data_IF_098476380691
#
_entry.id   IF_098476380691
#
_cell.length_a   1.000
_cell.length_b   1.000
_cell.length_c   1.000
_cell.angle_alpha   90.00
_cell.angle_beta   90.00
_cell.angle_gamma   90.00
#
_symmetry.space_group_name_H-M   'P 1'
#
loop_
_entity.id
_entity.type
_entity.pdbx_description
1 polymer ?
#
# COMPACT_ATOMS: atom_id res chain seq x y z
N UNK A 1 24.92 33.04 -6.58
CA UNK A 1 25.82 31.81 -6.15
C UNK A 1 24.79 31.12 -6.55
N UNK A 2 24.06 30.40 -5.69
CA UNK A 2 22.91 29.78 -6.70
C UNK A 2 21.99 29.99 -8.36
N UNK A 3 21.51 31.55 -8.48
CA UNK A 3 21.19 31.46 -9.86
C UNK A 3 22.17 31.77 -10.53
N UNK A 4 23.69 31.98 -10.33
CA UNK A 4 24.80 32.19 -10.83
C UNK A 4 25.27 30.94 -11.41
N UNK A 5 25.60 29.64 -10.71
CA UNK A 5 25.64 28.21 -11.01
C UNK A 5 24.75 27.93 -12.11
N UNK A 6 23.59 28.00 -11.49
CA UNK A 6 22.24 27.77 -12.83
C UNK A 6 22.47 28.21 -14.30
N UNK A 7 23.14 29.33 -14.12
CA UNK A 7 23.27 30.18 -15.35
C UNK A 7 23.89 29.81 -16.32
N UNK A 8 25.39 29.67 -16.17
CA UNK A 8 26.77 29.26 -17.05
C UNK A 8 27.13 28.15 -17.07
N UNK A 9 26.14 27.08 -17.11
CA UNK A 9 26.16 25.91 -17.51
C UNK A 9 25.35 25.12 -18.82
N UNK A 10 24.46 26.16 -18.88
CA UNK A 10 23.44 25.94 -20.38
C UNK A 10 23.93 26.93 -21.61
N UNK A 11 25.21 26.99 -21.76
CA UNK A 11 26.00 27.62 -23.24
C UNK A 11 26.92 27.25 -23.61
N UNK A 12 27.29 25.96 -23.12
CA UNK A 12 28.09 24.23 -24.36
C UNK A 12 27.19 23.89 -24.52
N UNK A 13 26.47 23.34 -25.48
CA UNK A 13 25.80 22.35 -25.58
C UNK A 13 24.78 22.44 -26.49
N UNK A 14 23.72 22.23 -27.36
CA UNK A 14 22.50 22.27 -27.95
C UNK A 14 21.38 21.49 -27.52
N UNK A 15 20.42 21.92 -27.43
CA UNK A 15 19.05 21.45 -27.95
C UNK A 15 17.77 20.82 -26.60
N UNK A 16 16.88 21.69 -26.65
CA UNK A 16 15.54 21.22 -26.03
C UNK A 16 15.37 21.21 -24.55
N UNK A 17 14.03 21.53 -24.39
CA UNK A 17 13.05 21.04 -23.27
C UNK A 17 13.47 21.65 -21.78
N UNK A 18 12.23 21.76 -21.45
CA UNK A 18 11.73 22.55 -19.61
C UNK A 18 11.94 21.32 -19.11
N UNK A 19 11.86 21.26 -17.76
CA UNK A 19 11.22 20.54 -16.41
C UNK A 19 11.99 19.46 -16.07
N UNK A 20 13.09 19.87 -15.43
CA UNK A 20 13.10 18.62 -14.50
C UNK A 20 14.15 19.07 -13.34
N UNK A 21 13.63 18.66 -12.18
CA UNK A 21 14.30 19.38 -10.56
C UNK A 21 15.81 19.22 -10.59
N UNK A 22 16.52 20.34 -10.07
CA UNK A 22 17.92 20.19 -9.73
C UNK A 22 18.43 19.24 -8.98
N UNK A 23 18.37 17.77 -8.92
CA UNK A 23 19.16 16.89 -8.24
C UNK A 23 21.11 16.99 -8.22
N UNK A 24 21.05 17.74 -7.17
CA UNK A 24 22.44 17.61 -6.61
C UNK A 24 23.21 16.33 -6.78
N UNK A 25 24.28 16.04 -7.61
CA UNK A 25 24.76 14.83 -8.11
C UNK A 25 26.07 14.91 -6.81
N UNK A 26 26.18 13.90 -6.76
CA UNK A 26 27.27 13.32 -5.32
C UNK A 26 28.73 14.15 -5.43
N UNK A 27 28.79 14.64 -6.91
CA UNK A 27 29.94 15.45 -6.98
C UNK A 27 29.81 16.78 -6.38
N UNK A 28 28.46 17.38 -7.27
CA UNK A 28 28.14 18.73 -6.78
C UNK A 28 28.01 18.59 -5.03
N UNK A 29 27.87 18.00 -4.35
CA UNK A 29 27.88 18.05 -2.51
C UNK A 29 29.08 17.94 -2.07
N UNK A 30 30.26 16.89 -2.74
CA UNK A 30 31.41 16.84 -2.38
C UNK A 30 32.11 17.93 -2.84
N UNK A 31 31.85 18.59 -4.08
CA UNK A 31 32.79 19.99 -4.40
C UNK A 31 32.44 21.27 -3.55
N UNK A 32 30.52 21.12 -2.65
CA UNK A 32 30.54 22.35 -1.78
C UNK A 32 30.76 22.11 -0.91
N UNK A 33 31.22 20.43 -0.11
CA UNK A 33 32.12 20.05 0.88
C UNK A 33 33.29 20.64 1.17
N UNK A 34 33.74 20.49 -0.19
CA UNK A 34 35.33 20.73 0.32
C UNK A 34 35.66 22.30 0.37
N UNK A 35 34.69 23.02 -0.41
CA UNK A 35 34.67 24.86 -0.27
C UNK A 35 34.59 25.40 1.14
N UNK A 36 33.51 24.00 2.03
CA UNK A 36 33.54 24.76 2.89
C UNK A 36 34.23 23.75 4.44
N UNK A 37 35.31 23.19 3.51
CA UNK A 37 36.36 22.51 4.32
C UNK A 37 35.86 21.47 4.92
N UNK A 38 35.14 20.46 4.22
CA UNK A 38 34.31 18.97 4.97
C UNK A 38 35.00 18.22 3.84
N UNK A 39 35.89 18.15 3.24
CA UNK A 39 36.45 17.06 2.27
C UNK A 39 36.78 15.81 2.74
N UNK A 40 36.79 15.36 3.72
CA UNK A 40 36.94 14.16 4.31
C UNK A 40 35.74 13.42 4.27
N UNK A 41 34.60 14.46 4.35
CA UNK A 41 33.32 13.36 4.66
C UNK A 41 32.71 12.89 3.11
N UNK A 42 33.50 13.54 2.34
CA UNK A 42 33.24 13.20 0.27
C UNK A 42 33.36 11.67 0.08
N UNK A 43 33.97 11.36 1.07
CA UNK A 43 34.79 9.86 0.53
C UNK A 43 33.77 8.92 1.23
N UNK A 44 33.19 9.14 2.55
CA UNK A 44 32.03 8.51 3.10
C UNK A 44 30.35 8.60 2.26
N UNK A 45 30.66 10.01 1.73
CA UNK A 45 29.57 10.57 1.20
C UNK A 45 28.88 9.50 -0.04
N UNK A 46 30.27 9.41 -1.10
CA UNK A 46 30.17 8.75 -1.92
C UNK A 46 30.36 7.22 -1.71
N UNK A 47 31.20 6.43 -0.66
CA UNK A 47 30.61 5.35 0.05
C UNK A 47 29.26 5.19 0.04
N UNK A 48 28.34 5.79 0.73
CA UNK A 48 27.35 5.30 1.31
C UNK A 48 26.04 5.65 -0.17
N UNK A 49 26.79 6.22 -1.79
CA UNK A 49 25.62 6.29 -2.54
C UNK A 49 26.22 4.99 -3.48
N UNK A 50 27.38 4.03 -2.94
CA UNK A 50 28.14 3.09 -3.99
C UNK A 50 26.88 1.80 -3.47
N UNK A 51 27.01 1.24 -2.17
CA UNK A 51 26.06 -0.15 -1.76
C UNK A 51 24.58 -0.06 -2.57
N UNK A 52 24.91 -0.01 -4.35
CA UNK A 52 24.00 -0.62 -4.36
C UNK A 52 25.21 -2.28 -5.08
N UNK A 53 25.01 -3.35 -4.20
CA UNK A 53 25.88 -4.84 -4.46
C UNK A 53 27.25 -4.76 -3.48
N UNK A 54 27.33 -5.11 -2.77
CA UNK A 54 28.54 -6.52 -2.18
C UNK A 54 29.69 -5.89 -1.31
N UNK A 55 29.63 -6.02 0.01
CA UNK A 55 30.56 -6.57 0.38
C UNK A 55 30.25 -7.31 1.61
N UNK A 56 30.21 -8.54 1.40
CA UNK A 56 31.19 -9.62 2.49
C UNK A 56 32.44 -9.89 1.86
N UNK A 57 33.57 -9.20 2.79
CA UNK A 57 34.89 -9.44 2.97
C UNK A 57 35.38 -9.47 4.31
N UNK A 58 36.60 -10.55 4.37
CA UNK A 58 36.63 -11.16 5.49
C UNK A 58 37.53 -10.38 6.62
N UNK A 59 38.11 -9.90 6.11
CA UNK A 59 39.00 -8.71 7.46
C UNK A 59 38.29 -7.79 8.32
N UNK A 60 38.47 -8.60 9.24
CA UNK A 60 37.59 -7.68 10.79
C UNK A 60 38.90 -6.78 11.06
N UNK A 61 38.21 -5.35 11.06
CA UNK A 61 38.72 -4.00 12.03
C UNK A 61 38.26 -3.62 12.39
N UNK A 62 37.74 -3.55 13.39
CA UNK A 62 36.51 -3.02 13.90
C UNK A 62 36.38 -1.81 14.73
N UNK A 63 37.68 -0.85 14.38
CA UNK A 63 38.51 -0.03 14.90
C UNK A 63 38.04 1.62 14.82
N UNK A 64 37.50 2.12 13.23
CA UNK A 64 36.93 3.25 13.01
C UNK A 64 35.46 3.54 13.28
N UNK A 65 34.70 2.43 13.11
CA UNK A 65 33.53 2.33 13.57
C UNK A 65 33.26 2.78 15.49
N UNK A 66 33.73 2.15 15.71
CA UNK A 66 33.59 2.48 17.34
C UNK A 66 33.96 3.78 17.76
N UNK A 67 34.49 4.26 17.60
CA UNK A 67 35.45 5.85 17.15
C UNK A 67 34.20 6.61 17.27
N UNK A 68 33.09 6.95 16.02
CA UNK A 68 32.09 7.43 15.83
C UNK A 68 30.83 7.25 16.70
N UNK A 69 31.06 5.90 16.79
CA UNK A 69 29.94 5.53 17.43
C UNK A 69 29.67 5.73 19.48
N UNK A 70 31.31 6.10 19.80
CA UNK A 70 31.26 6.41 20.81
C UNK A 70 31.27 7.94 21.31
N UNK A 71 31.28 8.86 20.64
CA UNK A 71 30.87 10.21 20.57
C UNK A 71 29.51 10.61 20.99
N UNK A 72 28.76 9.67 20.19
CA UNK A 72 27.22 9.77 19.60
C UNK A 72 25.98 9.24 20.76
N UNK A 73 26.96 8.58 21.50
CA UNK A 73 26.15 7.94 22.83
C UNK A 73 25.23 9.12 23.52
N UNK A 74 24.68 9.12 23.54
CA UNK A 74 23.56 9.94 24.26
C UNK A 74 22.16 10.58 22.96
N UNK A 75 21.51 9.11 22.75
CA UNK A 75 20.53 9.25 21.42
C UNK A 75 19.24 10.11 21.78
N UNK A 76 19.05 10.13 20.54
CA UNK A 76 17.61 9.36 20.53
C UNK A 76 16.93 8.97 18.48
N UNK A 77 16.57 7.89 18.86
CA UNK A 77 16.81 6.64 17.85
C UNK A 77 15.48 7.14 17.06
N UNK A 78 16.05 7.34 15.71
CA UNK A 78 15.60 7.72 14.14
C UNK A 78 14.08 6.93 13.86
N UNK A 79 12.82 7.96 12.97
CA UNK A 79 11.96 7.15 12.64
C UNK A 79 11.72 7.73 11.19
N UNK A 80 11.49 6.70 9.95
CA UNK A 80 11.12 6.79 8.80
C UNK A 80 9.54 7.46 8.83
N UNK A 81 9.07 7.89 8.22
CA UNK A 81 7.68 8.38 7.71
C UNK A 81 7.31 8.25 5.68
N UNK A 82 6.55 7.76 5.52
CA UNK A 82 6.09 7.33 3.93
C UNK A 82 5.01 8.58 3.81
N UNK A 83 4.90 9.60 2.58
CA UNK A 83 4.91 10.97 2.44
C UNK A 83 3.39 10.92 1.37
N UNK A 84 2.33 11.50 1.73
CA UNK A 84 1.47 12.28 1.08
C UNK A 84 1.81 14.13 1.13
N UNK A 85 1.17 14.52 0.21
CA UNK A 85 1.73 15.94 -0.41
C UNK A 85 1.87 17.01 0.80
N UNK A 86 2.76 17.98 0.91
CA UNK A 86 2.58 19.76 1.19
C UNK A 86 4.26 20.01 0.30
N UNK A 87 3.83 21.24 -0.23
CA UNK A 87 4.77 22.15 -0.67
C UNK A 87 5.78 22.89 -0.40
N UNK A 88 6.83 23.09 -1.23
CA UNK A 88 7.50 24.54 -0.98
C UNK A 88 9.00 24.11 -1.54
N UNK A 89 9.41 25.00 -2.92
CA UNK A 89 10.51 25.21 -4.25
C UNK A 89 11.21 24.32 -4.35
N UNK A 90 11.96 24.13 -2.68
CA UNK A 90 13.17 22.93 -2.85
C UNK A 90 12.84 21.20 -2.38
N UNK A 91 12.32 20.84 -3.54
CA UNK A 91 12.25 19.28 -3.64
C UNK A 91 13.39 18.82 -3.83
N UNK A 92 14.10 17.99 -3.11
CA UNK A 92 14.60 16.44 -3.61
C UNK A 92 13.78 15.89 -3.41
N UNK A 93 13.19 14.98 -4.72
CA UNK A 93 12.49 13.94 -4.87
C UNK A 93 13.30 12.77 -4.93
N UNK A 94 13.24 12.19 -3.40
CA UNK A 94 13.14 10.31 -3.12
C UNK A 94 12.26 9.57 -3.49
N UNK A 95 12.47 8.61 -4.37
CA UNK A 95 11.69 7.56 -5.38
C UNK A 95 11.23 6.48 -4.05
N UNK A 96 10.52 6.98 -2.95
CA UNK A 96 10.54 6.29 -1.78
C UNK A 96 9.12 5.10 -1.89
N UNK A 97 9.05 4.12 -3.18
CA UNK A 97 8.14 3.47 -3.58
C UNK A 97 8.16 1.93 -3.17
N UNK A 98 9.78 1.70 -2.51
CA UNK A 98 9.64 -0.36 -2.28
C UNK A 98 9.65 -0.12 -0.25
N UNK A 99 9.44 -1.36 0.06
CA UNK A 99 9.05 -1.79 1.34
C UNK A 99 10.03 -1.38 2.34
N UNK A 100 10.11 -1.10 3.40
CA UNK A 100 11.21 -1.45 4.21
C UNK A 100 10.94 -2.39 5.67
N UNK A 101 11.96 -3.09 5.86
CA UNK A 101 11.78 -3.74 6.98
C UNK A 101 12.22 -3.12 8.32
N UNK A 102 12.09 -3.50 9.51
CA UNK A 102 12.25 -2.62 10.88
C UNK A 102 14.36 -2.55 10.74
N UNK A 103 14.72 -3.72 10.58
CA UNK A 103 16.21 -3.64 10.68
C UNK A 103 17.08 -3.06 9.52
N UNK A 104 16.36 -2.51 8.39
CA UNK A 104 17.14 -2.04 7.69
C UNK A 104 17.20 -0.41 7.29
N UNK A 105 18.11 0.39 7.53
CA UNK A 105 18.51 1.78 7.71
C UNK A 105 17.56 2.14 6.04
N UNK A 106 16.77 3.44 6.41
CA UNK A 106 16.18 3.93 4.91
C UNK A 106 17.39 4.02 3.33
N UNK A 107 17.20 3.86 2.96
CA UNK A 107 17.69 4.20 1.37
C UNK A 107 17.64 5.40 1.40
N UNK A 108 18.84 6.58 0.90
CA UNK A 108 18.21 7.86 0.93
C UNK A 108 18.38 8.24 2.39
N UNK A 109 19.21 8.07 3.11
CA UNK A 109 20.27 8.71 4.89
C UNK A 109 20.68 9.77 4.21
N UNK A 110 21.29 9.96 3.06
CA UNK A 110 21.58 11.50 3.17
C UNK A 110 21.41 12.88 3.22
N UNK A 111 19.52 12.82 3.59
CA UNK A 111 19.62 13.93 3.56
C UNK A 111 19.08 14.21 5.01
N UNK A 112 19.25 13.07 5.71
CA UNK A 112 19.02 13.26 7.24
C UNK A 112 20.49 12.83 7.92
N UNK A 113 21.77 12.29 7.35
CA UNK A 113 23.23 12.64 7.82
C UNK A 113 23.21 13.64 7.56
N UNK A 114 23.17 14.67 5.99
CA UNK A 114 23.39 16.14 5.98
C UNK A 114 22.66 17.01 7.03
N UNK A 115 21.81 16.73 7.02
CA UNK A 115 21.02 17.58 8.06
C UNK A 115 21.85 17.51 9.73
N UNK A 116 21.96 16.12 10.25
CA UNK A 116 22.73 16.07 11.30
C UNK A 116 24.37 16.58 11.30
N UNK A 117 24.97 16.45 10.41
CA UNK A 117 26.01 16.93 9.78
C UNK A 117 25.94 18.38 10.37
N UNK A 118 25.14 19.06 9.22
CA UNK A 118 25.10 20.65 9.41
C UNK A 118 24.22 21.15 10.73
N UNK A 119 23.66 20.12 11.41
CA UNK A 119 23.45 20.67 12.77
C UNK A 119 24.40 20.53 13.84
N UNK A 120 24.99 19.83 13.91
CA UNK A 120 26.21 19.34 14.90
C UNK A 120 27.82 19.97 14.27
N UNK A 121 27.85 20.11 12.88
CA UNK A 121 29.25 20.23 13.12
C UNK A 121 29.69 21.64 13.30
N UNK A 122 31.01 21.77 14.34
CA UNK A 122 31.66 22.88 14.88
C UNK A 122 31.95 24.15 13.45
N UNK A 123 32.41 23.43 12.91
CA UNK A 123 32.69 24.61 12.10
C UNK A 123 31.63 25.46 10.82
N UNK A 124 30.53 25.05 11.27
CA UNK A 124 28.90 25.83 10.97
C UNK A 124 28.48 26.08 12.09
N UNK A 125 29.13 26.68 13.50
CA UNK A 125 28.81 27.72 14.35
C UNK A 125 28.66 28.86 14.15
N UNK A 126 29.45 29.26 13.59
CA UNK A 126 29.21 30.81 12.80
C UNK A 126 28.37 31.25 12.28
N UNK A 127 27.58 30.12 11.35
CA UNK A 127 26.75 30.18 10.82
C UNK A 127 25.01 30.29 11.51
N UNK A 128 25.49 29.50 13.25
CA UNK A 128 24.09 29.70 13.37
C UNK A 128 23.15 30.77 13.35
N UNK A 129 21.88 30.94 13.70
CA UNK A 129 20.67 31.35 14.06
C UNK A 129 19.96 31.33 14.89
N UNK A 130 19.44 31.82 15.31
CA UNK A 130 18.22 32.38 16.72
C UNK A 130 17.71 34.07 16.67
N UNK A 131 16.73 33.84 16.36
CA UNK A 131 15.50 34.84 16.68
C UNK A 131 14.37 34.90 15.42
N UNK A 132 13.82 35.46 14.92
CA UNK A 132 12.79 35.94 14.10
C UNK A 132 13.28 35.96 12.29
N UNK A 133 12.33 35.26 11.79
CA UNK A 133 12.48 35.18 10.52
C UNK A 133 11.40 35.30 9.77
N UNK A 134 11.65 35.84 8.16
CA UNK A 134 10.12 35.88 7.58
C UNK A 134 10.51 35.19 5.87
N UNK A 135 9.18 34.25 6.11
CA UNK A 135 9.10 33.91 4.48
C UNK A 135 7.77 34.00 3.79
N UNK A 136 7.55 34.63 2.66
CA UNK A 136 6.63 34.77 1.54
C UNK A 136 6.48 33.88 0.66
N UNK A 137 4.91 32.78 0.93
CA UNK A 137 4.82 31.66 0.31
C UNK A 137 3.23 32.00 -0.91
N UNK A 138 2.71 31.82 -1.39
CA UNK A 138 1.64 31.71 -1.84
C UNK A 138 0.46 30.10 -1.43
N UNK A 139 -0.58 30.03 -1.11
CA UNK A 139 -1.29 28.48 -0.67
C UNK A 139 -2.55 28.69 -1.14
N UNK A 140 -2.96 27.83 -1.32
CA UNK A 140 -4.70 27.74 -1.35
C UNK A 140 -5.11 27.35 -0.37
N UNK A 141 -6.41 27.92 -0.54
CA UNK A 141 -7.14 28.17 0.41
C UNK A 141 -7.94 26.82 1.57
N UNK A 142 -7.64 25.37 0.97
CA UNK A 142 -7.13 24.17 1.16
C UNK A 142 -6.11 24.02 2.23
N UNK A 143 -4.89 24.20 1.47
CA UNK A 143 -3.68 24.43 2.42
C UNK A 143 -3.74 25.27 3.45
N UNK A 144 -4.47 26.26 3.37
CA UNK A 144 -4.17 27.62 4.21
C UNK A 144 -5.25 26.96 5.72
N UNK A 145 -6.56 26.50 5.03
CA UNK A 145 -7.10 25.60 6.52
C UNK A 145 -6.60 24.68 7.33
N UNK A 146 -5.66 23.96 6.69
CA UNK A 146 -4.29 23.13 7.45
C UNK A 146 -4.03 24.04 8.39
N UNK A 147 -3.50 25.18 8.53
CA UNK A 147 -2.91 26.05 9.40
C UNK A 147 -3.53 26.85 10.41
N UNK A 148 -4.06 25.98 11.60
CA UNK A 148 -4.94 26.06 13.14
C UNK A 148 -3.82 26.41 13.76
N UNK A 149 -4.24 27.07 15.12
CA UNK A 149 -3.48 27.24 16.26
C UNK A 149 -3.09 26.11 17.16
N UNK A 150 -1.81 25.99 17.57
CA UNK A 150 -1.01 24.79 17.90
C UNK A 150 -1.21 23.59 16.90
N UNK A 151 -1.56 23.57 15.90
CA UNK A 151 -0.88 22.78 14.61
C UNK A 151 0.49 22.78 14.86
N UNK A 152 0.86 21.79 14.23
CA UNK A 152 2.54 21.27 14.16
C UNK A 152 3.17 21.14 12.77
N UNK A 153 4.23 22.04 12.28
CA UNK A 153 4.71 21.40 10.98
C UNK A 153 5.99 21.18 11.25
N UNK A 154 6.21 20.62 10.34
CA UNK A 154 7.80 19.99 10.25
C UNK A 154 8.34 20.18 9.07
N UNK A 155 9.31 21.08 9.26
CA UNK A 155 10.21 21.08 7.46
C UNK A 155 10.73 19.84 6.68
N UNK A 156 10.73 19.53 6.10
CA UNK A 156 11.38 18.34 4.98
C UNK A 156 12.49 18.55 4.14
N UNK A 157 12.47 19.66 4.13
CA UNK A 157 13.88 20.42 3.42
C UNK A 157 14.66 21.68 4.24
N UNK A 158 15.71 22.08 3.35
CA UNK A 158 15.76 23.32 4.07
C UNK A 158 14.88 24.33 3.55
N UNK A 159 14.24 25.66 4.29
CA UNK A 159 13.44 26.50 3.91
C UNK A 159 14.46 27.73 4.19
N UNK A 160 13.94 28.58 2.84
CA UNK A 160 14.82 29.76 2.77
C UNK A 160 13.79 30.78 3.15
N UNK A 161 14.26 31.72 4.34
CA UNK A 161 13.84 32.93 4.87
C UNK A 161 14.78 34.08 5.10
N UNK A 162 14.02 34.94 5.22
CA UNK A 162 14.66 36.23 5.74
C UNK A 162 15.07 36.93 7.04
N UNK A 163 15.66 37.51 7.56
CA UNK A 163 15.70 38.04 8.65
C UNK A 163 15.22 39.50 8.25
N UNK A 164 14.64 39.83 7.03
CA UNK A 164 13.86 41.03 6.19
C UNK A 164 12.95 40.90 6.03
N UNK A 165 11.80 41.61 6.50
CA UNK A 165 10.25 41.76 5.92
C UNK A 165 10.15 41.74 4.43
N UNK A 166 10.56 42.86 3.92
CA UNK A 166 10.51 43.33 2.47
C UNK A 166 11.44 42.41 1.64
N UNK A 167 12.17 41.67 1.94
CA UNK A 167 12.68 40.45 1.18
C UNK A 167 11.85 39.42 1.04
N UNK A 168 10.94 39.09 2.15
CA UNK A 168 10.22 38.03 1.98
C UNK A 168 8.61 38.31 1.33
N UNK A 169 8.38 39.48 1.56
CA UNK A 169 7.58 40.28 0.14
C UNK A 169 7.91 39.66 -1.23
N UNK A 170 9.05 40.11 -1.37
CA UNK A 170 9.17 39.98 -2.93
C UNK A 170 8.99 38.40 -3.48
N UNK A 171 8.64 37.40 -2.23
CA UNK A 171 8.04 36.70 -2.73
C UNK A 171 6.54 35.78 -2.79
N UNK A 172 6.06 37.01 -2.56
CA UNK A 172 4.19 37.30 -2.78
C UNK A 172 3.84 37.70 -3.81
N UNK A 173 3.05 36.21 -4.55
CA UNK A 173 2.09 36.64 -5.72
C UNK A 173 1.00 37.42 -5.44
N UNK A 174 0.49 38.50 -5.46
CA UNK A 174 -0.76 39.08 -5.58
C UNK A 174 -2.17 38.88 -6.58
N UNK A 175 -1.51 39.04 -8.07
CA UNK A 175 -1.71 38.37 -8.79
C UNK A 175 -2.44 37.23 -9.27
N UNK A 176 -2.46 36.25 -8.24
CA UNK A 176 -2.86 34.83 -8.08
C UNK A 176 -4.19 35.06 -7.48
N UNK A 177 -5.41 34.81 -8.44
CA UNK A 177 -6.49 34.75 -7.57
C UNK A 177 -7.01 33.27 -7.54
N UNK A 178 -6.10 32.23 -7.29
CA UNK A 178 -6.47 30.79 -7.10
C UNK A 178 -5.46 30.87 -5.58
N UNK A 179 -4.15 31.31 -5.79
CA UNK A 179 -3.51 31.17 -4.16
C UNK A 179 -3.44 32.46 -3.38
N UNK A 180 -3.65 32.09 -2.47
CA UNK A 180 -3.53 33.07 -1.55
C UNK A 180 -2.31 33.80 -0.57
N UNK A 181 -1.23 35.11 -0.74
CA UNK A 181 -0.34 35.80 -0.49
C UNK A 181 -0.43 35.19 1.08
N UNK A 182 0.99 34.23 1.59
CA UNK A 182 0.74 34.50 3.21
C UNK A 182 2.53 34.83 3.37
N UNK A 183 2.33 35.36 4.26
CA UNK A 183 3.86 35.76 5.28
C UNK A 183 4.28 34.65 6.35
N UNK A 184 4.90 34.09 6.39
CA UNK A 184 4.95 33.05 7.58
C UNK A 184 6.31 33.63 8.45
N UNK A 185 6.18 33.54 9.77
CA UNK A 185 7.17 34.08 10.50
C UNK A 185 7.62 33.44 11.52
N UNK A 186 8.88 32.80 11.24
CA UNK A 186 9.07 31.91 12.16
C UNK A 186 9.97 32.41 13.06
N UNK A 187 9.81 31.97 14.56
CA UNK A 187 10.38 32.25 15.84
C UNK A 187 11.47 30.88 15.81
N UNK A 188 12.79 31.32 15.88
CA UNK A 188 13.95 29.90 15.89
C UNK A 188 14.85 30.54 17.19
N UNK A 189 14.74 29.33 18.38
CA UNK A 189 14.93 29.54 19.41
C UNK A 189 16.42 28.66 19.85
N UNK A 190 16.27 27.53 18.88
CA UNK A 190 17.59 26.66 19.05
C UNK A 190 18.21 26.87 17.91
N UNK A 191 19.79 27.43 18.11
CA UNK A 191 20.72 27.87 17.12
C UNK A 191 21.13 26.72 16.84
N UNK A 192 20.72 25.45 16.57
CA UNK A 192 20.90 24.51 15.67
C UNK A 192 20.26 24.65 14.30
N UNK A 193 18.91 25.19 14.93
CA UNK A 193 17.37 24.93 13.89
C UNK A 193 17.83 26.38 12.37
N UNK A 194 18.37 26.76 12.42
CA UNK A 194 19.09 28.35 11.26
C UNK A 194 20.29 28.45 11.21
N UNK A 195 20.70 28.92 9.97
CA UNK A 195 21.80 29.05 9.40
C UNK A 195 21.72 30.42 8.93
N UNK A 196 22.13 31.48 9.06
CA UNK A 196 22.48 32.77 8.82
C UNK A 196 23.71 32.78 7.76
N UNK A 197 23.24 32.83 6.56
CA UNK A 197 24.06 32.57 5.14
C UNK A 197 24.20 33.44 4.47
N UNK A 198 23.76 35.06 5.10
CA UNK A 198 24.06 36.16 4.29
C UNK A 198 25.28 36.50 3.88
N UNK A 199 26.02 36.38 3.82
CA UNK A 199 27.68 36.18 3.75
C UNK A 199 28.12 35.36 2.51
N UNK A 200 27.23 34.10 2.76
CA UNK A 200 27.23 33.11 1.17
C UNK A 200 26.52 33.41 0.22
N UNK A 201 25.35 33.84 0.42
CA UNK A 201 24.42 34.45 -0.29
C UNK A 201 24.33 35.29 -1.41
N UNK A 202 23.81 35.04 -2.95
CA UNK A 202 24.26 35.84 -3.80
C UNK A 202 23.59 37.56 -3.30
N UNK A 203 22.56 37.45 -2.87
CA UNK A 203 22.17 38.74 -2.63
C UNK A 203 22.57 39.26 -1.37
N UNK A 204 23.92 39.85 -0.75
CA UNK A 204 24.17 39.79 0.41
C UNK A 204 23.11 40.91 1.25
N UNK A 205 22.38 41.54 0.49
CA UNK A 205 21.28 42.46 1.09
C UNK A 205 20.19 42.00 1.62
N UNK A 206 19.86 40.52 1.23
CA UNK A 206 18.71 39.87 1.78
C UNK A 206 18.60 39.71 3.05
N UNK A 207 19.63 38.90 3.88
CA UNK A 207 19.88 38.71 5.42
C UNK A 207 18.94 37.17 5.36
N UNK A 208 19.65 36.42 4.01
CA UNK A 208 19.10 35.19 4.28
C UNK A 208 19.59 34.11 5.55
N UNK A 209 18.41 33.89 5.90
CA UNK A 209 18.51 32.37 6.99
C UNK A 209 17.99 31.25 5.90
N UNK A 210 18.64 30.04 6.70
CA UNK A 210 18.06 28.48 6.18
C UNK A 210 17.95 27.82 7.48
N UNK A 211 16.62 27.40 7.54
CA UNK A 211 15.93 27.14 8.29
C UNK A 211 16.24 25.14 8.02
N UNK A 212 16.95 24.32 8.78
CA UNK A 212 17.68 23.16 8.22
C UNK A 212 15.85 22.19 8.18
N UNK A 213 16.22 20.92 7.73
CA UNK A 213 15.16 20.13 7.79
C UNK A 213 14.90 19.78 8.78
N UNK A 214 13.79 18.86 9.21
CA UNK A 214 13.29 18.28 10.32
C UNK A 214 12.99 19.00 11.84
N UNK A 215 12.90 20.72 11.61
CA UNK A 215 12.60 21.49 12.62
C UNK A 215 11.01 21.52 12.62
N UNK A 216 11.17 20.88 13.84
CA UNK A 216 8.76 21.26 13.72
C UNK A 216 8.63 22.62 14.40
N UNK A 217 7.56 23.18 14.13
CA UNK A 217 7.61 24.61 14.61
C UNK A 217 5.86 24.36 14.58
N UNK A 218 5.35 24.93 16.33
CA UNK A 218 4.18 25.04 16.00
C UNK A 218 3.57 26.53 15.51
N UNK A 219 2.50 26.25 15.05
CA UNK A 219 1.31 27.51 14.93
C UNK A 219 0.72 28.63 16.15
N UNK A 220 0.99 29.74 16.47
CA UNK A 220 1.02 30.09 17.46
C UNK A 220 -0.33 30.77 16.77
N UNK A 221 -0.74 31.50 15.84
CA UNK A 221 -1.62 32.43 15.42
C UNK A 221 -1.48 32.31 14.11
N UNK A 222 -2.60 32.92 13.63
CA UNK A 222 -3.04 32.87 12.15
C UNK A 222 -4.08 34.04 11.87
N UNK A 223 -3.60 34.99 11.32
CA UNK A 223 -3.91 35.61 10.96
C UNK A 223 -4.69 35.89 9.20
N UNK A 224 -5.59 36.06 9.38
CA UNK A 224 -6.18 36.33 7.65
C UNK A 224 -5.75 37.24 6.92
N UNK A 225 -6.39 38.65 7.56
CA UNK A 225 -6.62 40.02 7.32
C UNK A 225 -5.81 41.01 7.56
N UNK A 226 -4.11 40.47 8.34
CA UNK A 226 -3.83 41.31 9.17
C UNK A 226 -2.85 42.30 8.55
N UNK A 227 -2.06 42.21 7.43
CA UNK A 227 -0.87 42.70 6.36
C UNK A 227 -1.10 43.55 5.79
N UNK A 228 -1.32 44.77 5.68
CA UNK A 228 -1.69 45.72 4.43
C UNK A 228 -0.22 46.32 3.93
N UNK A 229 -0.14 45.64 2.56
CA UNK A 229 1.11 46.22 2.33
C UNK A 229 0.82 47.80 1.73
N UNK A 230 0.36 47.37 0.95
CA UNK A 230 -0.43 49.10 -0.21
C UNK A 230 -2.28 49.13 0.26
N UNK A 231 -2.88 49.78 -0.71
CA UNK A 231 -3.97 50.41 -0.46
C UNK A 231 -4.81 49.15 -1.18
N UNK A 232 -4.32 48.20 -2.19
CA UNK A 232 -5.18 47.26 -2.68
C UNK A 232 -4.21 45.81 -2.12
N UNK A 233 -2.96 45.44 -1.58
CA UNK A 233 -2.57 44.06 -1.03
C UNK A 233 -2.73 43.62 -0.13
N UNK A 234 -3.61 42.83 0.43
CA UNK A 234 -3.52 42.08 1.70
C UNK A 234 -2.94 40.36 1.53
N UNK A 235 -1.76 40.65 2.98
CA UNK A 235 -1.74 39.26 2.80
C UNK A 235 -1.82 38.36 4.57
N UNK A 236 -2.23 37.46 3.77
CA UNK A 236 -2.47 36.34 5.66
C UNK A 236 -1.26 36.35 6.41
N UNK A 237 -0.84 36.54 7.49
CA UNK A 237 0.11 36.23 8.59
C UNK A 237 0.23 34.41 9.26
N UNK A 238 1.04 33.95 9.41
CA UNK A 238 1.59 32.73 9.81
C UNK A 238 2.18 32.77 10.98
N UNK A 239 1.95 32.90 12.10
CA UNK A 239 3.09 33.09 13.61
C UNK A 239 3.72 31.41 14.13
N UNK A 240 4.55 31.51 13.81
CA UNK A 240 5.41 29.95 14.05
C UNK A 240 6.60 29.91 14.86
N UNK A 241 6.41 29.22 16.25
CA UNK A 241 7.40 28.96 17.02
C UNK A 241 8.22 27.76 17.16
N UNK A 242 9.31 27.65 16.99
CA UNK A 242 10.22 25.94 17.39
C UNK A 242 9.78 25.46 18.09
N UNK A 243 9.20 24.12 18.07
CA UNK A 243 8.82 23.03 19.44
C UNK A 243 10.14 22.84 20.19
N UNK A 244 10.09 22.85 21.31
CA UNK A 244 11.28 21.67 22.25
C UNK A 244 11.29 20.77 21.76
N UNK A 245 12.54 20.10 21.98
CA UNK A 245 13.17 18.44 21.61
C UNK A 245 11.98 17.44 22.22
N UNK A 246 11.85 17.87 23.34
CA UNK A 246 10.88 17.27 24.57
C UNK A 246 9.60 17.04 23.58
N UNK A 247 9.00 18.33 22.98
CA UNK A 247 7.67 18.31 22.42
C UNK A 247 7.62 17.65 21.18
N UNK A 248 8.67 17.85 20.04
CA UNK A 248 8.85 17.32 18.92
C UNK A 248 9.48 15.86 18.90
N UNK A 249 9.77 15.10 20.15
CA UNK A 249 9.78 13.35 19.92
C UNK A 249 8.42 13.19 20.72
N UNK A 250 7.55 14.02 21.12
CA UNK A 250 6.10 13.54 21.76
C UNK A 250 5.40 13.54 20.48
N UNK A 251 5.42 14.56 19.74
CA UNK A 251 4.60 14.62 18.14
C UNK A 251 4.95 13.14 17.28
N UNK A 252 6.38 12.99 17.14
CA UNK A 252 6.92 11.79 16.25
C UNK A 252 6.42 10.71 16.94
N UNK A 253 5.80 10.47 18.37
CA UNK A 253 5.74 9.50 18.90
C UNK A 253 4.18 9.28 18.81
N UNK A 254 3.41 10.28 18.74
CA UNK A 254 2.10 9.79 18.57
C UNK A 254 1.50 9.93 17.43
N UNK A 255 2.18 10.71 16.41
CA UNK A 255 1.75 10.52 14.86
C UNK A 255 1.56 9.49 14.32
N UNK A 256 2.76 8.22 14.82
CA UNK A 256 3.26 7.36 14.17
C UNK A 256 2.27 6.06 13.57
N UNK A 257 0.99 5.77 15.35
CA UNK A 257 0.22 4.88 15.20
C UNK A 257 -0.96 4.60 13.76
N UNK A 258 -1.44 6.04 13.95
CA UNK A 258 -2.75 6.53 13.25
C UNK A 258 -2.30 6.30 11.68
N UNK A 259 -0.86 6.83 11.37
CA UNK A 259 -0.90 6.45 9.90
C UNK A 259 -0.57 4.54 9.17
N UNK A 260 0.14 3.80 10.64
CA UNK A 260 0.25 2.37 10.35
C UNK A 260 -1.31 1.63 10.34
N UNK A 261 -2.20 2.49 11.21
CA UNK A 261 -2.97 1.52 11.51
C UNK A 261 -3.95 1.65 10.09
N UNK A 262 -4.28 2.84 9.64
CA UNK A 262 -4.42 3.32 8.37
C UNK A 262 -4.25 2.20 7.47
N UNK A 263 -2.73 2.23 6.87
CA UNK A 263 -2.20 1.53 5.92
C UNK A 263 -2.80 -0.08 6.46
N UNK A 264 -2.77 -0.34 7.79
CA UNK A 264 -2.92 -2.04 8.10
C UNK A 264 -4.56 -2.13 8.11
N UNK A 265 -5.36 -1.45 8.00
CA UNK A 265 -6.74 -1.60 7.24
C UNK A 265 -6.87 -1.98 6.06
N UNK A 266 -6.64 -0.91 5.03
CA UNK A 266 -6.53 -1.43 3.66
C UNK A 266 -5.35 -2.58 3.25
N UNK A 267 -4.72 -2.94 4.16
CA UNK A 267 -4.25 -4.54 3.64
C UNK A 267 -5.32 -5.30 4.11
N UNK A 268 -5.68 -5.01 5.63
CA UNK A 268 -6.70 -6.41 5.97
C UNK A 268 -7.78 -6.26 4.74
N UNK A 269 -8.42 -5.52 4.53
CA UNK A 269 -9.63 -5.01 3.34
C UNK A 269 -9.30 -5.93 1.81
N UNK A 270 -7.84 -5.55 1.56
CA UNK A 270 -7.27 -6.02 0.13
C UNK A 270 -7.64 -7.56 0.25
N UNK A 271 -6.48 -8.24 1.30
CA UNK A 271 -6.62 -9.64 1.88
C UNK A 271 -8.06 -10.41 2.18
N UNK A 272 -8.49 -10.01 2.20
CA UNK A 272 -9.91 -10.41 3.12
C UNK A 272 -10.74 -10.58 1.19
N UNK A 273 -10.72 -9.58 0.56
CA UNK A 273 -11.08 -9.74 -0.74
C UNK A 273 -10.44 -10.96 -1.76
N UNK A 274 -8.83 -11.28 -1.50
CA UNK A 274 -8.36 -11.55 -2.17
C UNK A 274 -8.77 -13.14 -2.06
N UNK A 275 -9.50 -13.54 -0.41
CA UNK A 275 -9.39 -14.82 0.04
C UNK A 275 -10.57 -15.09 -0.75
N UNK A 276 -11.93 -14.17 -1.01
CA UNK A 276 -13.19 -14.66 -1.74
C UNK A 276 -12.90 -15.08 -2.67
N UNK A 277 -11.88 -14.41 -3.78
CA UNK A 277 -11.70 -14.55 -4.92
C UNK A 277 -11.27 -15.90 -4.99
N UNK A 278 -9.96 -16.12 -4.55
CA UNK A 278 -9.20 -17.40 -4.47
C UNK A 278 -10.51 -18.71 -4.24
N UNK A 279 -11.00 -18.50 -3.34
CA UNK A 279 -12.13 -19.51 -2.47
C UNK A 279 -13.08 -19.98 -3.74
N UNK A 280 -13.78 -18.74 -4.46
CA UNK A 280 -14.57 -18.87 -5.15
C UNK A 280 -13.86 -19.84 -7.15
N UNK A 281 -12.61 -19.12 -6.92
CA UNK A 281 -11.73 -20.19 -8.13
C UNK A 281 -11.58 -21.54 -8.12
N UNK A 282 -11.15 -21.52 -6.30
CA UNK A 282 -11.06 -22.88 -6.21
C UNK A 282 -11.66 -24.06 -6.09
N UNK A 283 -13.44 -23.21 -5.70
CA UNK A 283 -14.58 -23.77 -6.09
C UNK A 283 -15.01 -24.24 -7.76
N UNK A 284 -14.68 -23.12 -8.23
CA UNK A 284 -14.79 -23.40 -9.81
C UNK A 284 -13.84 -24.71 -10.43
N UNK A 285 -12.54 -24.61 -10.13
CA UNK A 285 -11.90 -25.68 -10.43
C UNK A 285 -12.10 -27.16 -9.89
N UNK A 286 -12.44 -27.32 -8.73
CA UNK A 286 -13.07 -28.40 -8.05
C UNK A 286 -14.22 -29.13 -9.09
N UNK A 287 -15.44 -27.83 -8.94
CA UNK A 287 -16.83 -28.33 -10.14
C UNK A 287 -16.34 -28.55 -11.02
N UNK A 288 -15.56 -28.07 -11.65
CA UNK A 288 -15.16 -29.10 -13.24
C UNK A 288 -14.53 -30.10 -13.18
N UNK A 289 -13.91 -30.46 -12.28
CA UNK A 289 -13.16 -31.78 -12.07
C UNK A 289 -14.57 -33.09 -11.55
N UNK A 290 -15.20 -32.26 -10.60
CA UNK A 290 -16.55 -33.61 -10.44
C UNK A 290 -17.52 -33.74 -11.60
N UNK A 291 -17.40 -33.02 -12.75
CA UNK A 291 -18.20 -33.25 -13.74
C UNK A 291 -18.34 -34.34 -14.10
N UNK A 292 -17.65 -35.31 -14.18
CA UNK A 292 -16.84 -36.60 -14.71
C UNK A 292 -17.73 -37.61 -13.51
N UNK A 293 -18.15 -37.17 -12.38
CA UNK A 293 -18.08 -37.58 -11.34
C UNK A 293 -20.05 -38.04 -11.29
N UNK A 294 -20.33 -39.05 -10.83
CA UNK A 294 -21.63 -39.79 -9.99
C UNK A 294 -21.03 -40.18 -9.14
N UNK A 295 -22.21 -40.18 -8.00
CA UNK A 295 -22.48 -40.72 -6.68
C UNK A 295 -23.79 -41.59 -7.00
N UNK A 296 -23.58 -42.96 -6.68
CA UNK A 296 -24.66 -43.86 -6.54
C UNK A 296 -24.85 -44.72 -5.57
N UNK A 297 -25.84 -45.06 -4.85
CA UNK A 297 -26.25 -45.32 -3.02
C UNK A 297 -27.48 -46.52 -3.47
N UNK A 298 -26.83 -48.20 -3.22
CA UNK A 298 -27.67 -49.37 -2.88
C UNK A 298 -26.72 -50.31 -4.06
N UNK A 299 -25.47 -50.16 -4.00
CA UNK A 299 -24.54 -51.15 -4.78
C UNK A 299 -24.53 -52.01 -3.53
N UNK A 300 -24.84 -52.96 -3.34
CA UNK A 300 -24.40 -53.98 -2.24
C UNK A 300 -23.27 -54.29 -2.03
N UNK A 301 -22.34 -54.42 -1.05
CA UNK A 301 -21.18 -54.49 -0.26
C UNK A 301 -20.12 -55.21 -0.93
N UNK A 302 -20.76 -55.97 -1.50
CA UNK A 302 -20.17 -57.83 -1.99
C UNK A 302 -19.87 -57.54 -3.66
N UNK A 303 -20.88 -56.63 -4.22
CA UNK A 303 -20.16 -56.20 -5.83
C UNK A 303 -19.23 -55.58 -6.20
N UNK A 304 -18.21 -55.82 -7.08
CA UNK A 304 -17.80 -54.65 -7.56
C UNK A 304 -18.25 -53.72 -8.09
N UNK A 305 -17.64 -52.37 -8.10
CA UNK A 305 -18.14 -51.10 -8.20
C UNK A 305 -18.33 -51.00 -9.54
N UNK A 306 -18.04 -51.40 -10.39
CA UNK A 306 -17.48 -50.85 -11.88
C UNK A 306 -18.04 -51.99 -12.58
N UNK A 307 -18.76 -52.95 -12.46
CA UNK A 307 -19.01 -54.22 -13.06
C UNK A 307 -20.94 -53.88 -12.26
N UNK A 308 -20.65 -53.54 -11.46
CA UNK A 308 -22.30 -53.10 -11.48
C UNK A 308 -22.47 -51.63 -11.80
N UNK A 309 -22.11 -51.18 -12.42
CA UNK A 309 -22.45 -49.85 -12.70
C UNK A 309 -23.05 -50.04 -13.63
N UNK A 310 -21.80 -50.89 -14.75
CA UNK A 310 -21.79 -51.54 -16.37
C UNK A 310 -23.58 -52.06 -16.47
N UNK A 311 -23.56 -53.19 -15.06
CA UNK A 311 -25.13 -54.12 -15.60
C UNK A 311 -26.14 -53.06 -15.40
N UNK A 312 -25.96 -52.04 -13.88
CA UNK A 312 -26.87 -51.49 -13.96
C UNK A 312 -27.69 -50.44 -15.45
N UNK A 313 -26.20 -49.87 -16.27
CA UNK A 313 -26.66 -49.16 -17.29
C UNK A 313 -27.41 -50.14 -18.39
N UNK A 314 -26.82 -51.35 -18.46
CA UNK A 314 -27.65 -52.74 -19.26
C UNK A 314 -28.39 -52.65 -19.23
N UNK A 315 -29.20 -52.43 -17.46
CA UNK A 315 -30.58 -52.97 -17.46
C UNK A 315 -31.67 -51.88 -18.27
N UNK A 316 -31.12 -50.42 -18.08
CA UNK A 316 -31.68 -49.59 -18.76
C UNK A 316 -31.52 -49.26 -20.13
N UNK A 317 -30.96 -50.49 -20.89
CA UNK A 317 -30.81 -49.88 -22.17
C UNK A 317 -29.82 -48.91 -22.88
N UNK A 318 -28.49 -48.60 -21.89
CA UNK A 318 -27.43 -48.51 -22.57
C UNK A 318 -26.45 -49.00 -22.41
N UNK A 319 -26.77 -50.44 -23.51
CA UNK A 319 -25.62 -51.74 -23.56
C UNK A 319 -24.04 -50.80 -24.34
N UNK A 320 -24.10 -49.57 -24.63
CA UNK A 320 -22.91 -48.75 -25.10
C UNK A 320 -22.04 -48.33 -24.01
N UNK A 321 -22.49 -48.44 -22.74
CA UNK A 321 -21.13 -48.21 -21.74
C UNK A 321 -20.87 -49.37 -21.38
N UNK A 322 -19.48 -49.38 -21.12
CA UNK A 322 -18.35 -50.10 -20.77
C UNK A 322 -17.16 -49.87 -19.96
N UNK A 323 -16.71 -50.67 -19.56
CA UNK A 323 -16.16 -51.16 -18.29
C UNK A 323 -14.92 -49.78 -18.74
N UNK A 324 -14.03 -50.02 -19.81
CA UNK A 324 -13.33 -48.50 -20.81
C UNK A 324 -14.15 -47.49 -20.73
N UNK A 325 -15.39 -47.10 -20.19
CA UNK A 325 -15.86 -45.70 -20.16
C UNK A 325 -15.76 -45.70 -18.60
N UNK A 326 -15.23 -46.02 -18.10
CA UNK A 326 -14.86 -45.43 -16.34
C UNK A 326 -12.99 -45.68 -15.91
N UNK A 327 -12.85 -44.38 -15.73
CA UNK A 327 -11.60 -43.87 -15.56
C UNK A 327 -11.07 -44.84 -13.88
N UNK A 328 -12.17 -44.66 -12.72
CA UNK A 328 -12.46 -44.97 -11.48
C UNK A 328 -13.39 -45.38 -10.45
N UNK A 329 -13.68 -46.34 -9.96
CA UNK A 329 -14.76 -46.37 -9.13
C UNK A 329 -14.42 -47.16 -8.22
N UNK A 330 -15.45 -46.39 -7.01
CA UNK A 330 -14.88 -46.76 -5.71
C UNK A 330 -15.83 -46.30 -4.53
N UNK A 331 -15.77 -47.15 -3.26
CA UNK A 331 -16.95 -47.00 -1.99
C UNK A 331 -16.31 -45.63 -1.23
N UNK A 332 -17.06 -45.16 -0.87
CA UNK A 332 -17.04 -43.75 0.04
C UNK A 332 -17.12 -43.73 1.24
N UNK A 333 -16.37 -43.50 2.55
CA UNK A 333 -16.44 -43.56 3.63
C UNK A 333 -16.28 -44.65 4.37
N UNK A 334 -16.28 -45.28 5.82
CA UNK A 334 -16.10 -46.17 6.58
C UNK A 334 -17.28 -47.21 6.35
N UNK A 335 -16.76 -48.55 6.21
CA UNK A 335 -18.11 -49.95 6.44
C UNK A 335 -18.74 -49.05 7.67
N UNK A 336 -20.10 -49.49 7.34
CA UNK A 336 -21.16 -49.90 8.60
C UNK A 336 -21.95 -50.88 8.51
N UNK A 337 -22.49 -51.44 9.46
CA UNK A 337 -23.13 -52.68 9.85
C UNK A 337 -24.42 -52.44 9.25
N UNK A 338 -24.88 -53.33 7.57
CA UNK A 338 -26.31 -53.30 7.02
C UNK A 338 -26.42 -52.46 6.01
N UNK A 339 -25.32 -51.25 6.26
CA UNK A 339 -25.37 -50.06 5.49
C UNK A 339 -24.68 -50.21 4.15
N UNK A 340 -25.40 -50.16 2.78
CA UNK A 340 -24.56 -50.00 1.79
C UNK A 340 -23.60 -48.73 1.15
N UNK A 341 -22.28 -48.82 1.36
CA UNK A 341 -21.50 -47.04 1.39
C UNK A 341 -22.00 -46.47 -0.40
N UNK A 342 -21.85 -45.19 -0.66
CA UNK A 342 -22.01 -44.68 -1.39
C UNK A 342 -20.36 -44.66 -2.69
N UNK A 343 -21.05 -45.63 -3.63
CA UNK A 343 -19.90 -45.31 -4.43
C UNK A 343 -19.91 -44.36 -5.53
N UNK A 344 -18.84 -43.42 -5.96
CA UNK A 344 -18.47 -42.57 -6.81
C UNK A 344 -17.68 -43.29 -7.70
N UNK A 345 -18.11 -42.95 -8.73
CA UNK A 345 -17.67 -43.01 -10.07
C UNK A 345 -17.27 -42.08 -11.01
N UNK A 346 -15.78 -41.81 -11.44
CA UNK A 346 -15.31 -40.99 -13.00
C UNK A 346 -15.44 -41.47 -13.82
N UNK A 347 -16.29 -40.81 -14.26
CA UNK A 347 -16.13 -41.30 -16.18
C UNK A 347 -15.41 -40.73 -17.51
N UNK A 348 -14.72 -41.23 -18.37
CA UNK A 348 -13.93 -40.28 -19.09
C UNK A 348 -14.38 -39.32 -20.12
N UNK A 349 -15.91 -39.95 -20.19
CA UNK A 349 -16.80 -38.63 -20.94
C UNK A 349 -18.29 -38.28 -20.06
N UNK A 350 -18.44 -36.89 -19.92
CA UNK A 350 -18.85 -36.29 -19.98
C UNK A 350 -20.75 -36.98 -20.34
N UNK A 351 -20.93 -37.25 -21.72
CA UNK A 351 -21.81 -37.56 -22.80
C UNK A 351 -22.02 -38.88 -21.83
N UNK A 352 -21.30 -39.86 -21.48
CA UNK A 352 -22.25 -41.35 -21.40
C UNK A 352 -22.39 -41.18 -19.96
N UNK A 353 -21.55 -40.38 -18.80
CA UNK A 353 -22.01 -39.82 -17.30
C UNK A 353 -23.50 -39.26 -17.56
N UNK A 354 -23.76 -38.62 -18.74
CA UNK A 354 -25.12 -37.81 -18.87
C UNK A 354 -26.00 -38.75 -18.92
N UNK A 355 -25.71 -39.38 -20.04
CA UNK A 355 -26.63 -40.50 -20.22
C UNK A 355 -27.58 -41.55 -19.33
N UNK A 356 -26.33 -41.47 -18.63
CA UNK A 356 -26.69 -42.82 -17.38
C UNK A 356 -27.31 -42.30 -16.09
N UNK A 357 -27.22 -40.82 -15.89
CA UNK A 357 -27.83 -40.09 -15.56
C UNK A 357 -29.35 -39.39 -15.59
N UNK A 358 -29.44 -39.41 -17.08
CA UNK A 358 -30.88 -38.89 -17.12
C UNK A 358 -31.57 -40.25 -16.85
N UNK A 359 -30.92 -41.45 -17.43
CA UNK A 359 -31.62 -42.83 -16.69
C UNK A 359 -31.97 -42.71 -15.23
N UNK A 360 -31.43 -42.04 -13.79
CA UNK A 360 -31.99 -42.53 -13.00
C UNK A 360 -33.19 -42.76 -12.34
N UNK A 361 -34.27 -41.76 -12.82
CA UNK A 361 -35.78 -42.42 -12.54
C UNK A 361 -36.09 -43.97 -12.56
N UNK A 362 -35.67 -44.24 -14.02
CA UNK A 362 -35.67 -45.97 -14.99
C UNK A 362 -34.84 -46.92 -13.55
N UNK A 363 -33.69 -46.97 -13.68
CA UNK A 363 -33.05 -47.12 -12.77
C UNK A 363 -33.70 -47.19 -11.10
N UNK A 364 -33.83 -46.03 -10.53
CA UNK A 364 -34.34 -45.94 -9.33
C UNK A 364 -35.38 -47.37 -9.31
N UNK A 365 -36.36 -47.22 -10.39
CA UNK A 365 -38.04 -48.29 -10.64
C UNK A 365 -37.81 -49.36 -10.40
N UNK A 366 -36.24 -49.77 -11.39
CA UNK A 366 -35.89 -50.97 -11.49
C UNK A 366 -35.24 -52.18 -10.42
N UNK A 367 -34.55 -51.13 -10.15
CA UNK A 367 -33.19 -51.57 -8.87
C UNK A 367 -33.36 -51.11 -7.34
N UNK A 368 -34.06 -50.17 -6.72
CA UNK A 368 -34.02 -49.38 -5.64
C UNK A 368 -32.94 -48.86 -5.91
N UNK A 369 -31.64 -48.44 -6.85
CA UNK A 369 -30.32 -47.76 -6.62
C UNK A 369 -30.48 -46.40 -7.28
N UNK A 370 -30.30 -45.13 -5.95
CA UNK A 370 -29.99 -43.57 -6.13
C UNK A 370 -28.90 -43.27 -6.95
N UNK A 371 -28.93 -42.69 -7.85
CA UNK A 371 -27.83 -41.71 -8.74
C UNK A 371 -28.16 -39.98 -8.76
N UNK A 372 -26.94 -39.64 -7.98
CA UNK A 372 -27.07 -38.19 -8.19
C UNK A 372 -25.26 -37.66 -8.25
N UNK A 373 -25.90 -35.96 -8.92
CA UNK A 373 -24.41 -35.72 -9.00
C UNK A 373 -23.82 -35.20 -8.08
N UNK A 374 -22.04 -35.60 -8.12
CA UNK A 374 -21.04 -35.36 -7.03
C UNK A 374 -20.99 -34.15 -7.48
N UNK A 375 -20.85 -33.22 -6.13
CA UNK A 375 -21.11 -32.15 -5.91
C UNK A 375 -19.90 -30.97 -5.00
N UNK A 376 -19.74 -30.74 -5.08
CA UNK A 376 -18.55 -29.51 -4.37
C UNK A 376 -19.24 -29.28 -2.70
N UNK A 377 -18.54 -29.26 -1.83
CA UNK A 377 -18.92 -29.15 -0.55
C UNK A 377 -20.04 -27.90 -0.54
N UNK A 378 -19.46 -26.69 -1.00
CA UNK A 378 -19.93 -24.98 -1.36
C UNK A 378 -21.72 -25.90 -1.72
N UNK A 379 -21.39 -26.13 -3.19
CA UNK A 379 -22.58 -26.44 -3.77
C UNK A 379 -23.78 -27.68 -3.47
N UNK A 380 -23.21 -28.25 -2.67
CA UNK A 380 -24.07 -29.52 -1.86
C UNK A 380 -24.30 -28.98 -0.63
N UNK A 381 -24.02 -27.67 0.18
CA UNK A 381 -24.01 -26.68 1.37
C UNK A 381 -25.12 -25.98 0.83
N UNK A 382 -24.78 -25.36 -0.76
CA UNK A 382 -26.32 -24.35 -0.88
C UNK A 382 -27.69 -24.99 -1.16
N UNK A 383 -27.55 -26.18 -1.72
CA UNK A 383 -29.26 -26.96 -2.15
C UNK A 383 -29.17 -27.55 -0.96
N UNK A 384 -28.52 -27.71 0.06
CA UNK A 384 -29.32 -28.16 1.47
C UNK A 384 -29.85 -27.23 2.08
N UNK A 385 -29.14 -26.08 2.22
CA UNK A 385 -30.33 -24.94 2.37
C UNK A 385 -31.28 -24.39 1.87
N UNK A 386 -31.09 -24.50 0.37
CA UNK A 386 -32.26 -23.96 -0.43
C UNK A 386 -33.72 -25.11 -0.01
N UNK A 387 -33.05 -26.91 0.09
CA UNK A 387 -34.11 -27.32 1.05
C UNK A 387 -34.09 -27.43 1.91
N UNK A 388 -34.02 -26.81 2.76
CA UNK A 388 -34.22 -26.68 4.01
C UNK A 388 -35.32 -25.49 3.85
N UNK A 389 -35.26 -24.49 3.23
CA UNK A 389 -36.29 -23.18 3.49
C UNK A 389 -37.31 -24.05 2.37
N UNK A 390 -37.18 -24.47 1.69
CA UNK A 390 -38.85 -24.60 0.58
C UNK A 390 -39.46 -25.53 1.61
N UNK A 391 -40.49 -25.82 1.33
CA UNK A 391 -41.33 -26.59 1.93
C UNK A 391 -41.83 -28.02 1.28
N UNK A 392 -42.36 -28.94 1.61
CA UNK A 392 -42.01 -30.68 1.06
C UNK A 392 -42.62 -31.22 -0.33
N UNK A 393 -43.52 -30.26 -0.72
CA UNK A 393 -43.96 -30.57 -1.91
C UNK A 393 -42.76 -29.28 -3.48
N UNK A 394 -41.91 -28.14 -2.33
CA UNK A 394 -41.86 -27.12 -3.59
C UNK A 394 -39.75 -27.63 -3.62
N UNK A 395 -39.14 -28.90 -2.70
CA UNK A 395 -38.20 -29.25 -2.87
C UNK A 395 -37.45 -29.74 -4.52
N UNK A 396 -38.87 -30.14 -4.86
CA UNK A 396 -38.51 -30.44 -6.58
C UNK A 396 -37.77 -29.22 -7.12
N UNK A 397 -38.24 -27.98 -6.92
CA UNK A 397 -38.08 -26.79 -7.62
C UNK A 397 -36.38 -26.71 -7.61
N UNK A 398 -35.50 -27.17 -6.39
CA UNK A 398 -34.07 -27.16 -6.03
C UNK A 398 -33.66 -28.66 -6.69
N UNK A 399 -32.64 -28.29 -7.80
CA UNK A 399 -32.29 -29.41 -8.55
C UNK A 399 -30.66 -28.94 -8.96
N UNK A 400 -29.98 -29.74 -9.31
CA UNK A 400 -28.24 -29.30 -10.27
C UNK A 400 -28.51 -29.78 -11.61
N UNK A 401 -27.52 -29.27 -12.18
CA UNK A 401 -27.80 -29.98 -13.54
C UNK A 401 -25.88 -29.36 -14.02
N UNK A 402 -25.65 -30.12 -14.28
CA UNK A 402 -24.09 -30.06 -14.42
C UNK A 402 -22.73 -29.74 -13.42
N UNK A 403 -23.45 -30.52 -12.10
CA UNK A 403 -22.46 -30.24 -10.86
C UNK A 403 -22.88 -28.66 -10.43
N UNK A 404 -23.96 -27.82 -10.82
CA UNK A 404 -24.08 -26.51 -10.55
C UNK A 404 -25.54 -26.88 -10.05
N UNK A 405 -26.39 -25.94 -9.07
CA UNK A 405 -27.40 -25.81 -8.23
C UNK A 405 -28.16 -25.20 -9.29
N UNK A 406 -29.66 -25.34 -9.48
CA UNK A 406 -30.46 -24.31 -9.63
C UNK A 406 -31.76 -24.40 -8.99
N UNK A 407 -32.28 -22.74 -8.84
CA UNK A 407 -33.82 -23.33 -8.60
C UNK A 407 -34.49 -22.96 -9.66
N UNK A 408 -35.89 -23.22 -9.42
CA UNK A 408 -36.81 -23.00 -10.36
C UNK A 408 -37.86 -21.98 -9.30
N UNK A 409 -37.79 -20.59 -9.94
CA UNK A 409 -38.33 -19.65 -9.36
C UNK A 409 -40.09 -19.54 -9.87
N UNK A 410 -40.14 -19.68 -10.94
CA UNK A 410 -41.45 -19.61 -11.78
C UNK A 410 -41.43 -21.17 -12.81
N UNK A 411 -42.67 -21.37 -13.22
CA UNK A 411 -43.25 -22.15 -14.42
C UNK A 411 -42.01 -22.41 -15.25
N UNK A 412 -41.42 -21.49 -15.86
CA UNK A 412 -40.61 -21.28 -16.83
C UNK A 412 -39.29 -20.74 -16.93
N UNK A 413 -39.19 -20.37 -15.29
CA UNK A 413 -37.88 -19.42 -15.09
C UNK A 413 -36.76 -20.26 -14.66
N UNK A 414 -35.60 -20.66 -14.48
CA UNK A 414 -34.96 -21.16 -13.23
C UNK A 414 -33.40 -20.44 -13.42
N UNK A 415 -32.70 -20.14 -11.93
CA UNK A 415 -31.60 -19.61 -11.92
C UNK A 415 -30.61 -20.94 -11.88
N UNK A 416 -29.22 -20.22 -11.95
CA UNK A 416 -27.78 -20.81 -11.44
C UNK A 416 -27.94 -20.21 -9.73
N UNK A 417 -27.66 -20.77 -8.52
CA UNK A 417 -27.46 -20.57 -7.05
C UNK A 417 -26.36 -20.64 -7.02
N UNK A 418 -25.05 -19.86 -7.06
CA UNK A 418 -23.74 -19.56 -6.62
C UNK A 418 -23.14 -19.25 -5.25
N UNK A 419 -23.79 -18.50 -4.75
CA UNK A 419 -23.11 -18.41 -3.19
C UNK A 419 -25.02 -18.12 -2.47
N UNK A 420 -25.00 -17.99 -1.41
CA UNK A 420 -25.57 -17.68 -0.20
C UNK A 420 -26.59 -16.27 -0.42
N UNK A 421 -26.03 -15.40 -0.99
CA UNK A 421 -26.55 -14.61 -0.92
C UNK A 421 -27.56 -14.47 -2.50
N UNK A 422 -27.42 -15.34 -3.40
CA UNK A 422 -28.27 -15.30 -4.63
C UNK A 422 -29.87 -16.30 -3.87
N UNK A 423 -29.36 -16.94 -2.75
CA UNK A 423 -30.05 -17.53 -1.95
C UNK A 423 -31.28 -16.45 -1.61
N UNK A 424 -31.18 -15.49 -0.73
CA UNK A 424 -31.72 -14.58 -0.03
C UNK A 424 -32.63 -13.55 -1.33
N UNK A 425 -31.92 -13.21 -2.62
CA UNK A 425 -32.27 -13.04 -3.69
C UNK A 425 -33.48 -13.06 -4.16
N UNK A 426 -33.61 -14.66 -4.32
CA UNK A 426 -34.60 -15.36 -4.57
C UNK A 426 -35.87 -15.92 -3.62
N UNK A 427 -35.46 -14.73 -2.32
CA UNK A 427 -36.64 -14.89 -1.51
C UNK A 427 -37.15 -16.31 -0.67
N UNK A 428 -35.84 -17.27 -1.20
CA UNK A 428 -35.98 -18.69 -0.31
C UNK A 428 -35.06 -18.29 1.30
#
# INVERSE_FOLDING_TARGET
MLRWIGRRLTTVGVGCEADHGLMWSVENVCSWLKQIGLEKYCDEFRANKVNEFSLLNENGNADLLTELISDVNDRPTFITARQEYMGSDFRIESNISKKYRDDEPPTGFGHYLFAAVIMNHPSIEYFRHTGTTNRGTNLSNTELAQYVPDARILTRSFLSTSKRIDAAFLYLQFDNPILRPVLCVYRIIQRHAGLAISKLSAVQDENEVLIVPFVAFRIVKVDLNRLNISSNRKASVIFLDKITVRDQMTFLRLYRPEKCLLSIEARIAIIEQNQVVMRNDMNKRERHSRQFNLCIIGIPENEEPTKAIVTLAQTVGLSDLLEQDIEISHRLGAKKEGENRVVIVRFHSRVKRRALLVKRKDIKQATNIVLYEDLTRIDKQILDEIRRRLDGTDKKYAFTRNGRVMYKYEENKAAFINTFEDIDYYGL
#
